data_IF_704356213670
#
_entry.id   IF_704356213670
#
_cell.length_a   1.000
_cell.length_b   1.000
_cell.length_c   1.000
_cell.angle_alpha   90.00
_cell.angle_beta   90.00
_cell.angle_gamma   90.00
#
_symmetry.space_group_name_H-M   'P 1'
#
loop_
_entity.id
_entity.type
_entity.pdbx_description
1 polymer ?
#
# COMPACT_ATOMS: atom_id res chain seq x y z
N UNK A 1 9.92 10.76 -31.78
CA UNK A 1 10.46 10.98 -30.70
C UNK A 1 10.10 11.92 -29.99
N UNK A 2 9.18 12.88 -30.12
CA UNK A 2 9.06 14.02 -29.17
C UNK A 2 7.28 13.59 -28.56
N UNK A 3 6.30 13.12 -29.45
CA UNK A 3 5.31 12.76 -28.81
C UNK A 3 5.04 11.37 -28.00
N UNK A 4 5.89 10.47 -27.97
CA UNK A 4 5.99 9.90 -26.53
C UNK A 4 6.91 10.30 -25.70
N UNK A 5 7.71 10.95 -25.61
CA UNK A 5 8.12 11.54 -24.27
C UNK A 5 7.18 13.04 -23.82
N UNK A 6 6.24 13.30 -25.07
CA UNK A 6 5.16 14.29 -24.28
C UNK A 6 3.93 13.47 -23.63
N UNK A 7 3.94 12.03 -24.41
CA UNK A 7 3.01 11.44 -23.81
C UNK A 7 3.33 10.83 -22.11
N UNK A 8 4.62 10.52 -21.86
CA UNK A 8 5.01 10.08 -20.81
C UNK A 8 4.98 11.03 -19.54
N UNK A 9 5.43 12.41 -20.17
CA UNK A 9 5.21 13.26 -19.34
C UNK A 9 3.88 13.84 -18.78
N UNK A 10 3.25 13.58 -19.42
CA UNK A 10 1.48 13.80 -19.21
C UNK A 10 0.82 12.20 -18.32
N UNK A 11 1.84 11.10 -18.54
CA UNK A 11 1.22 10.51 -18.07
C UNK A 11 1.74 10.07 -16.30
N UNK A 12 3.04 10.72 -16.62
CA UNK A 12 3.52 10.86 -15.14
C UNK A 12 3.09 11.84 -13.82
N UNK A 13 2.65 13.12 -14.86
CA UNK A 13 1.77 14.01 -14.47
C UNK A 13 0.49 13.61 -13.36
N UNK A 14 -0.12 12.92 -13.90
CA UNK A 14 -1.58 12.24 -13.65
C UNK A 14 -1.43 11.35 -12.76
N UNK A 15 -0.08 10.27 -12.92
CA UNK A 15 0.50 9.77 -11.82
C UNK A 15 0.70 10.53 -10.14
N UNK A 16 1.77 11.05 -10.80
CA UNK A 16 1.79 11.67 -8.97
C UNK A 16 0.67 12.39 -9.06
N UNK A 17 -0.10 13.35 -9.38
CA UNK A 17 -1.24 13.59 -9.20
C UNK A 17 -2.41 12.81 -7.99
N UNK A 18 -2.50 11.78 -8.94
CA UNK A 18 -3.31 10.50 -8.04
C UNK A 18 -2.49 10.01 -6.88
N UNK A 19 -1.30 9.68 -7.19
CA UNK A 19 -0.18 9.30 -6.03
C UNK A 19 -0.82 10.18 -4.87
N UNK A 20 0.03 11.86 -4.76
CA UNK A 20 -0.38 12.75 -4.22
C UNK A 20 -2.13 12.40 -3.29
N UNK A 21 -2.78 12.45 -4.08
CA UNK A 21 -4.42 12.75 -3.65
C UNK A 21 -4.53 11.90 -2.54
N UNK A 22 -4.07 10.11 -2.92
CA UNK A 22 -4.07 8.26 -2.18
C UNK A 22 -3.36 9.32 -0.65
N UNK A 23 -2.13 9.53 -1.32
CA UNK A 23 -0.78 9.94 0.29
C UNK A 23 -1.87 11.23 1.22
N UNK A 24 -2.31 12.20 0.78
CA UNK A 24 -3.62 12.85 1.53
C UNK A 24 -4.52 12.31 2.19
N UNK A 25 -5.15 11.39 1.59
CA UNK A 25 -6.63 10.55 1.89
C UNK A 25 -5.84 9.70 3.37
N UNK A 26 -5.09 8.68 2.94
CA UNK A 26 -4.38 8.11 4.36
C UNK A 26 -3.87 8.94 5.41
N UNK A 27 -3.70 10.37 5.24
CA UNK A 27 -3.21 11.25 6.10
C UNK A 27 -4.36 11.73 6.57
N UNK A 28 -5.30 11.71 6.02
CA UNK A 28 -6.50 12.92 6.52
C UNK A 28 -7.04 11.40 7.20
N UNK A 29 -7.50 10.28 6.75
CA UNK A 29 -8.09 9.21 7.86
C UNK A 29 -7.08 8.47 8.70
N UNK A 30 -5.81 9.00 8.88
CA UNK A 30 -5.14 8.55 9.85
C UNK A 30 -5.12 9.48 10.75
N UNK A 31 -5.65 10.84 10.63
CA UNK A 31 -5.79 12.17 11.45
C UNK A 31 -7.03 11.60 12.18
N UNK A 32 -8.42 11.51 11.85
CA UNK A 32 -9.79 10.88 11.93
C UNK A 32 -9.40 9.77 12.58
N UNK A 33 -8.71 9.08 12.47
CA UNK A 33 -9.07 7.49 13.17
C UNK A 33 -8.00 8.01 14.61
N UNK A 34 -7.20 9.21 14.67
CA UNK A 34 -7.13 9.40 16.31
C UNK A 34 -8.00 10.81 17.01
N UNK A 35 -9.06 11.17 16.08
CA UNK A 35 -10.43 11.79 16.75
C UNK A 35 -11.34 11.14 17.52
N UNK A 36 -11.18 11.89 19.01
CA UNK A 36 -12.16 11.36 19.92
C UNK A 36 -13.86 11.71 19.54
N UNK A 37 -14.57 10.74 18.94
CA UNK A 37 -16.25 11.26 18.90
C UNK A 37 -16.75 11.77 20.12
N UNK A 38 -16.88 12.96 20.41
CA UNK A 38 -18.07 13.36 21.60
C UNK A 38 -19.18 13.11 21.29
N UNK A 39 -20.09 12.42 22.19
CA UNK A 39 -21.53 11.84 22.63
C UNK A 39 -22.13 13.56 22.80
N UNK A 40 -23.10 13.41 21.59
CA UNK A 40 -23.84 14.62 21.21
C UNK A 40 -25.51 13.88 21.04
N UNK A 41 -26.82 14.22 21.93
CA UNK A 41 -27.60 13.39 21.39
C UNK A 41 -28.04 14.17 20.09
N UNK A 42 -28.41 12.71 19.02
CA UNK A 42 -28.30 12.72 17.57
C UNK A 42 -29.57 12.25 17.17
N UNK A 43 -30.08 12.80 16.04
CA UNK A 43 -31.80 12.50 15.59
C UNK A 43 -31.17 11.07 14.68
N UNK A 44 -32.82 10.03 14.77
CA UNK A 44 -32.28 8.70 14.29
C UNK A 44 -31.46 8.35 12.66
N UNK A 45 -31.21 9.40 11.85
CA UNK A 45 -30.81 9.41 10.59
C UNK A 45 -29.00 10.08 11.15
N UNK A 46 -29.07 10.66 11.97
CA UNK A 46 -27.90 11.40 12.19
C UNK A 46 -27.17 9.95 12.90
N UNK A 47 -27.53 9.55 13.60
CA UNK A 47 -27.04 8.52 14.42
C UNK A 47 -26.83 7.36 13.64
N UNK A 48 -27.66 6.50 12.74
CA UNK A 48 -27.24 5.81 11.42
C UNK A 48 -25.85 5.91 10.75
N UNK A 49 -26.23 7.46 10.43
CA UNK A 49 -25.10 8.10 8.91
C UNK A 49 -23.68 7.74 10.03
N UNK A 50 -23.63 8.40 10.91
CA UNK A 50 -22.15 8.57 11.97
C UNK A 50 -21.87 7.22 11.98
N UNK A 51 -22.73 6.33 12.55
CA UNK A 51 -22.52 4.48 12.70
C UNK A 51 -21.90 3.85 11.40
N UNK A 52 -21.99 4.28 10.32
CA UNK A 52 -21.38 3.89 9.07
C UNK A 52 -20.64 4.41 8.49
N UNK A 53 -20.11 6.07 9.06
CA UNK A 53 -19.16 6.63 9.03
C UNK A 53 -17.65 6.02 9.70
N UNK A 54 -17.96 5.96 10.82
CA UNK A 54 -17.29 5.79 12.46
C UNK A 54 -16.83 4.13 11.96
N UNK A 55 -17.78 3.12 11.51
CA UNK A 55 -17.47 1.55 10.82
C UNK A 55 -16.33 1.71 9.41
N UNK A 56 -16.66 2.56 8.46
CA UNK A 56 -15.70 3.11 7.68
C UNK A 56 -14.28 3.61 8.10
N UNK A 57 -14.34 4.26 8.73
CA UNK A 57 -12.95 5.10 9.51
C UNK A 57 -12.28 4.17 9.66
N UNK A 58 -12.90 3.24 10.75
CA UNK A 58 -12.30 1.99 11.42
C UNK A 58 -11.85 1.00 11.06
N UNK A 59 -12.54 0.44 9.62
CA UNK A 59 -11.74 0.01 8.42
C UNK A 59 -10.48 0.10 7.77
N UNK A 60 -10.28 1.59 7.57
CA UNK A 60 -9.62 2.40 6.80
C UNK A 60 -8.42 2.28 7.70
N UNK A 61 -8.80 2.59 8.92
CA UNK A 61 -7.51 2.90 10.24
C UNK A 61 -6.99 1.30 10.24
N UNK A 62 -7.53 0.23 10.24
CA UNK A 62 -7.02 -0.95 10.24
C UNK A 62 -5.96 -1.68 9.15
N UNK A 63 -6.72 -0.97 7.69
CA UNK A 63 -5.82 -0.99 6.91
C UNK A 63 -4.31 -0.09 7.10
N UNK A 64 -4.34 1.15 6.93
CA UNK A 64 -3.76 1.81 7.60
C UNK A 64 -2.83 1.16 8.21
N UNK A 65 -3.16 1.03 9.48
CA UNK A 65 -2.34 0.58 10.46
C UNK A 65 -1.09 -0.69 10.05
N UNK A 66 -1.95 -1.72 9.14
CA UNK A 66 -1.32 -2.89 8.63
C UNK A 66 -0.45 -2.65 7.60
N UNK A 67 -0.49 -1.54 6.87
CA UNK A 67 0.10 -0.99 5.58
C UNK A 67 1.37 -0.41 5.84
N UNK A 68 1.24 0.48 7.14
CA UNK A 68 2.56 1.03 7.64
C UNK A 68 3.80 0.34 8.37
N UNK A 69 2.67 -1.01 9.02
CA UNK A 69 3.61 -2.14 9.85
C UNK A 69 4.43 -3.09 8.71
N UNK A 70 3.49 -3.00 7.45
CA UNK A 70 3.79 -3.78 6.27
C UNK A 70 5.37 -3.07 5.76
N UNK A 71 4.97 -1.86 4.73
CA UNK A 71 6.13 -0.74 4.62
C UNK A 71 6.95 -0.80 5.55
N UNK A 72 7.00 -0.79 6.58
CA UNK A 72 8.36 -0.44 7.88
C UNK A 72 9.23 -1.87 7.96
N UNK A 73 8.53 -3.10 7.70
CA UNK A 73 9.33 -4.12 7.69
C UNK A 73 10.00 -4.03 6.35
N UNK A 74 9.07 -4.18 5.02
CA UNK A 74 10.02 -3.93 4.01
C UNK A 74 10.90 -3.12 4.02
N UNK A 75 11.00 -1.53 4.06
CA UNK A 75 11.50 -1.00 3.88
C UNK A 75 13.09 -1.26 5.07
N UNK A 76 12.61 -1.53 5.78
CA UNK A 76 13.95 -2.39 7.01
C UNK A 76 14.30 -4.04 6.48
N UNK A 77 14.16 -3.96 5.80
CA UNK A 77 14.60 -5.84 5.22
C UNK A 77 15.71 -4.95 3.82
N UNK A 78 14.60 -4.20 3.13
CA UNK A 78 15.63 -3.66 2.09
C UNK A 78 16.90 -2.58 2.33
N UNK A 79 16.57 -1.99 3.50
CA UNK A 79 17.98 -1.40 4.05
C UNK A 79 18.92 -2.54 4.58
N UNK A 80 18.93 -3.25 5.34
CA UNK A 80 19.63 -4.17 5.74
C UNK A 80 20.46 -5.04 4.37
N UNK A 81 19.44 -5.30 2.85
CA UNK A 81 20.06 -5.59 2.27
C UNK A 81 20.85 -4.65 1.49
N UNK A 82 20.25 -3.47 1.00
CA UNK A 82 21.34 -2.40 0.35
C UNK A 82 22.20 -1.55 0.97
N UNK A 83 21.72 -1.57 2.20
CA UNK A 83 23.39 -1.10 3.01
C UNK A 83 24.15 -1.43 3.79
N UNK A 84 23.74 -2.92 4.19
CA UNK A 84 24.72 -4.13 4.53
C UNK A 84 25.07 -5.16 3.96
N UNK A 85 24.06 -6.04 3.38
CA UNK A 85 24.36 -7.39 2.85
C UNK A 85 25.23 -6.97 1.45
N UNK A 86 24.47 -6.15 0.45
CA UNK A 86 25.00 -5.88 -0.78
C UNK A 86 26.41 -5.22 -0.79
N UNK A 87 26.71 -4.32 0.03
CA UNK A 87 27.90 -3.92 0.27
C UNK A 87 28.87 -4.60 0.72
N UNK A 88 28.70 -5.93 1.47
CA UNK A 88 29.89 -7.14 1.75
C UNK A 88 29.90 -7.45 0.28
N UNK A 89 28.93 -8.25 -0.58
CA UNK A 89 29.20 -8.46 -1.66
C UNK A 89 29.40 -8.67 -2.92
N UNK A 90 28.98 -7.18 -3.41
CA UNK A 90 29.25 -5.83 -4.60
C UNK A 90 29.26 -4.67 -3.99
N UNK A 91 29.72 -3.22 -4.79
CA UNK A 91 29.39 -2.22 -4.78
C UNK A 91 28.34 -1.72 -4.33
N UNK A 92 28.09 -0.39 -3.51
CA UNK A 92 27.12 0.28 -3.20
C UNK A 92 26.30 0.91 -4.13
N UNK A 93 25.30 0.04 -4.35
CA UNK A 93 23.93 1.12 -5.07
C UNK A 93 24.02 2.61 -4.70
N UNK A 94 24.38 3.60 -6.08
CA UNK A 94 23.83 4.53 -5.88
C UNK A 94 22.51 5.20 -5.51
N UNK A 95 22.31 6.10 -4.42
CA UNK A 95 21.17 6.44 -3.42
C UNK A 95 20.46 5.19 -2.67
N UNK A 96 21.26 4.57 -2.29
CA UNK A 96 20.64 3.35 -1.53
C UNK A 96 19.81 3.71 -0.38
N UNK A 97 20.12 4.89 0.13
CA UNK A 97 19.43 5.29 1.53
C UNK A 97 17.94 5.64 0.76
N UNK A 98 18.13 6.69 -0.43
CA UNK A 98 16.85 7.10 -0.79
C UNK A 98 15.76 6.07 -1.34
N UNK A 99 16.40 4.83 -1.96
CA UNK A 99 15.84 4.03 -2.26
C UNK A 99 15.06 3.12 -1.23
N UNK A 100 15.52 3.03 -0.11
CA UNK A 100 15.11 2.60 1.23
C UNK A 100 14.13 3.38 1.78
N UNK A 101 14.03 4.79 1.81
CA UNK A 101 13.04 5.53 1.69
C UNK A 101 11.74 5.72 0.82
N UNK A 102 12.20 5.57 -0.51
CA UNK A 102 11.10 5.23 -1.56
C UNK A 102 10.41 3.69 -1.03
N UNK A 103 11.11 2.99 -0.97
CA UNK A 103 10.41 1.85 -0.45
C UNK A 103 9.05 2.26 1.22
N UNK A 104 9.93 2.37 2.04
CA UNK A 104 8.78 3.13 2.79
C UNK A 104 7.82 3.59 2.45
N UNK A 105 7.54 5.14 1.74
CA UNK A 105 6.56 5.93 1.11
C UNK A 105 5.39 5.10 0.23
N UNK A 106 6.26 4.72 -0.58
CA UNK A 106 5.63 3.83 -1.84
C UNK A 106 4.87 2.78 -1.46
N UNK A 107 5.49 2.08 -0.26
CA UNK A 107 5.16 0.44 0.33
C UNK A 107 3.57 1.14 1.40
N UNK A 108 4.08 2.53 1.42
CA UNK A 108 2.24 2.59 1.96
C UNK A 108 1.15 2.50 0.67
N UNK A 109 1.21 2.85 -0.62
CA UNK A 109 0.55 2.41 -1.30
C UNK A 109 0.24 0.63 -1.62
N UNK A 110 -1.23 0.62 -0.92
CA UNK A 110 -1.37 -0.86 -1.07
C UNK A 110 -1.37 -1.34 -2.33
N UNK A 111 -1.17 -2.57 -2.47
CA UNK A 111 -0.92 -3.52 -3.53
C UNK A 111 0.26 -2.99 -4.88
N UNK A 112 0.32 -1.91 -5.31
CA UNK A 112 1.35 -0.97 -6.07
C UNK A 112 2.73 -0.72 -5.56
N UNK A 113 2.59 -0.60 -4.46
CA UNK A 113 4.09 -0.01 -4.16
C UNK A 113 4.90 -1.04 -3.93
N UNK A 114 4.66 -2.19 -3.95
CA UNK A 114 6.02 -2.97 -3.77
C UNK A 114 6.38 -3.47 -5.20
N UNK A 115 5.35 -2.81 -6.29
CA UNK A 115 5.69 -3.27 -7.66
C UNK A 115 6.29 -1.87 -7.43
N UNK A 116 6.34 -0.86 -7.99
CA UNK A 116 6.82 0.48 -8.23
C UNK A 116 8.38 0.35 -7.31
N UNK A 117 8.59 -0.06 -6.22
CA UNK A 117 9.46 0.07 -5.57
C UNK A 117 10.59 -0.94 -5.98
N UNK A 118 9.75 -1.87 -6.15
CA UNK A 118 10.80 -3.27 -6.45
C UNK A 118 11.80 -2.91 -8.40
N UNK A 119 10.79 -2.61 -9.14
CA UNK A 119 11.00 -1.99 -10.38
C UNK A 119 12.20 -1.21 -10.15
N UNK A 120 11.65 0.20 -9.17
CA UNK A 120 13.31 0.98 -9.13
C UNK A 120 14.47 0.52 -8.46
N UNK A 121 14.12 -0.49 -7.66
CA UNK A 121 15.61 -0.94 -7.09
C UNK A 121 16.07 -1.47 -8.01
N UNK A 122 15.76 -2.75 -8.86
CA UNK A 122 16.51 -3.12 -10.00
C UNK A 122 16.72 -2.76 -11.14
N UNK A 123 16.00 -1.77 -11.58
CA UNK A 123 16.54 -1.03 -12.29
C UNK A 123 17.86 -0.10 -12.34
N UNK A 124 17.89 0.37 -10.66
CA UNK A 124 18.91 0.82 -10.60
C UNK A 124 20.62 0.26 -10.29
N UNK A 125 19.89 -1.24 -9.66
CA UNK A 125 20.55 -2.37 -9.46
C UNK A 125 21.25 -3.00 -11.17
N UNK A 126 21.02 -2.79 -12.11
CA UNK A 126 21.03 -3.15 -13.15
C UNK A 126 21.69 -1.91 -14.01
N UNK A 127 21.59 -0.64 -13.70
CA UNK A 127 21.93 0.61 -13.98
C UNK A 127 23.86 0.00 -13.69
N UNK A 128 23.96 -0.07 -12.52
CA UNK A 128 25.21 -0.38 -12.08
C UNK A 128 26.00 -1.58 -12.24
N UNK A 129 25.38 -2.85 -12.30
CA UNK A 129 26.10 -4.29 -13.00
C UNK A 129 24.82 -5.24 -13.24
N UNK A 130 25.20 -6.28 -13.78
CA UNK A 130 24.27 -7.51 -14.01
C UNK A 130 24.30 -8.48 -12.62
N UNK A 131 25.69 -8.36 -11.94
CA UNK A 131 25.50 -9.30 -10.65
C UNK A 131 24.86 -8.53 -10.05
N UNK A 132 24.99 -6.84 -9.42
CA UNK A 132 24.17 -6.40 -8.81
C UNK A 132 22.51 -6.43 -8.82
N UNK A 133 22.06 -6.84 -9.59
CA UNK A 133 20.55 -6.79 -10.36
C UNK A 133 19.90 -8.31 -9.89
N UNK A 134 20.91 -9.45 -10.21
CA UNK A 134 20.69 -10.45 -9.91
C UNK A 134 20.69 -10.40 -8.50
N UNK A 135 21.10 -10.39 -7.66
CA UNK A 135 21.35 -9.87 -6.30
C UNK A 135 20.20 -9.31 -5.63
N UNK A 136 19.93 -8.77 -6.11
CA UNK A 136 18.71 -7.78 -5.48
C UNK A 136 17.55 -8.25 -6.25
N UNK A 137 17.19 -8.73 -7.32
CA UNK A 137 15.78 -10.00 -7.64
C UNK A 137 16.08 -11.02 -6.44
N UNK A 138 16.65 -11.86 -6.61
CA UNK A 138 17.05 -13.01 -5.69
C UNK A 138 16.45 -12.30 -4.73
N UNK A 139 16.66 -11.27 -3.67
CA UNK A 139 16.23 -10.27 -2.14
C UNK A 139 14.82 -10.65 -2.50
N UNK A 140 14.70 -9.68 -3.57
CA UNK A 140 13.34 -9.22 -3.51
C UNK A 140 12.12 -10.08 -3.88
N UNK A 141 12.75 -11.12 -4.30
CA UNK A 141 11.77 -12.48 -5.01
C UNK A 141 11.71 -13.37 -2.85
N UNK A 142 12.52 -13.22 -2.27
CA UNK A 142 12.25 -13.51 -0.83
C UNK A 142 11.96 -12.90 -0.10
N UNK A 143 11.81 -11.47 -0.17
CA UNK A 143 11.27 -10.89 0.80
C UNK A 143 9.35 -10.34 0.19
N UNK A 144 9.64 -10.66 -0.58
CA UNK A 144 7.87 -11.14 -1.14
C UNK A 144 7.27 -11.96 -0.56
N UNK A 145 8.16 -13.33 -0.54
CA UNK A 145 7.54 -13.91 0.19
C UNK A 145 7.51 -14.16 1.37
N UNK A 146 8.29 -13.22 2.38
CA UNK A 146 7.84 -13.03 3.62
C UNK A 146 6.87 -11.98 3.95
N UNK A 147 6.62 -11.26 2.98
CA UNK A 147 5.31 -10.23 3.03
C UNK A 147 4.37 -10.61 2.52
N UNK A 148 4.03 -11.68 2.13
CA UNK A 148 3.05 -12.86 1.86
C UNK A 148 2.60 -13.37 3.21
N UNK A 149 3.56 -13.81 3.73
CA UNK A 149 3.47 -14.23 5.07
C UNK A 149 3.23 -13.35 6.37
N UNK A 150 3.41 -12.42 6.41
CA UNK A 150 3.13 -11.08 7.40
C UNK A 150 2.04 -10.38 6.93
N UNK A 151 1.54 -10.43 5.99
CA UNK A 151 0.53 -9.82 5.37
C UNK A 151 -0.90 -10.88 5.74
N UNK A 152 -0.62 -12.45 5.44
CA UNK A 152 -1.55 -13.46 6.12
C UNK A 152 -1.77 -13.22 7.68
N UNK A 153 -0.73 -12.62 8.30
CA UNK A 153 -0.19 -12.57 10.05
C UNK A 153 -1.33 -11.05 10.55
N UNK A 154 -0.50 -10.13 10.05
CA UNK A 154 -0.97 -8.86 10.42
C UNK A 154 -2.50 -8.44 9.58
N UNK A 155 -2.34 -8.63 8.18
CA UNK A 155 -3.72 -7.94 7.78
C UNK A 155 -5.20 -9.06 7.98
N UNK A 156 -4.72 -10.66 8.31
CA UNK A 156 -5.69 -11.79 8.35
C UNK A 156 -6.30 -11.40 9.82
N UNK A 157 -5.56 -10.83 10.67
CA UNK A 157 -6.00 -11.07 12.08
C UNK A 157 -7.18 -9.51 12.12
N UNK A 158 -7.12 -8.70 10.69
CA UNK A 158 -7.58 -7.10 10.88
C UNK A 158 -8.58 -7.39 10.16
N UNK A 159 -8.99 -8.48 8.71
CA UNK A 159 -9.62 -8.11 7.90
C UNK A 159 -10.47 -9.60 7.69
N UNK A 160 -10.54 -10.34 8.21
CA UNK A 160 -11.13 -11.41 7.97
C UNK A 160 -11.40 -12.17 6.40
N UNK A 161 -10.64 -11.51 5.29
CA UNK A 161 -10.56 -11.45 4.43
C UNK A 161 -10.17 -12.70 3.68
N UNK A 162 -10.32 -13.57 2.56
CA UNK A 162 -9.04 -14.64 1.83
C UNK A 162 -8.89 -13.72 0.62
N UNK A 163 -7.89 -14.74 0.16
CA UNK A 163 -7.09 -13.71 -0.63
C UNK A 163 -8.06 -12.98 -2.11
N UNK A 164 -8.83 -14.60 -2.69
CA UNK A 164 -9.49 -14.27 -3.46
C UNK A 164 -10.44 -13.35 -3.78
N UNK A 165 -11.55 -12.62 -2.20
CA UNK A 165 -12.16 -11.73 -2.31
C UNK A 165 -11.78 -10.81 -2.58
N UNK A 166 -10.65 -10.38 -2.06
CA UNK A 166 -9.94 -9.03 -2.11
C UNK A 166 -9.45 -8.75 -3.64
N UNK A 167 -8.90 -9.93 -4.19
CA UNK A 167 -9.01 -10.07 -5.80
C UNK A 167 -9.96 -9.61 -6.60
N UNK A 168 -11.41 -9.92 -6.41
CA UNK A 168 -12.22 -9.80 -7.09
C UNK A 168 -12.43 -8.21 -6.63
N UNK A 169 -12.41 -7.92 -5.78
CA UNK A 169 -13.14 -6.63 -5.12
C UNK A 169 -11.75 -5.77 -6.01
N UNK A 170 -10.61 -5.91 -6.10
CA UNK A 170 -9.67 -5.25 -6.65
C UNK A 170 -9.99 -4.90 -8.37
N UNK A 171 -10.34 -6.28 -8.80
CA UNK A 171 -10.98 -6.27 -10.11
C UNK A 171 -12.01 -5.43 -10.63
N UNK A 172 -13.07 -5.81 -9.84
CA UNK A 172 -14.31 -4.42 -9.55
C UNK A 172 -14.23 -3.34 -9.74
N UNK A 173 -13.09 -2.88 -8.40
CA UNK A 173 -12.78 -1.31 -8.48
C UNK A 173 -11.67 -1.10 -9.38
N UNK A 174 -11.11 -1.73 -9.89
CA UNK A 174 -10.36 -1.62 -11.32
C UNK A 174 -10.75 -0.79 -12.47
N UNK A 175 -12.30 -1.86 -12.83
CA UNK A 175 -12.86 -1.48 -13.87
C UNK A 175 -14.05 -0.03 -13.75
N UNK A 176 -14.16 -0.08 -12.49
CA UNK A 176 -14.77 1.36 -12.08
C UNK A 176 -14.23 2.35 -11.69
N UNK A 177 -13.45 2.27 -11.37
CA UNK A 177 -12.48 3.35 -11.01
C UNK A 177 -10.99 3.67 -11.58
N UNK A 178 -10.20 2.71 -11.45
CA UNK A 178 -8.84 2.16 -12.32
C UNK A 178 -7.81 2.05 -11.45
N UNK A 179 -6.73 2.62 -11.51
CA UNK A 179 -5.90 2.67 -10.43
C UNK A 179 -6.44 3.32 -8.64
N UNK A 180 -7.01 4.22 -8.57
CA UNK A 180 -7.41 4.78 -7.21
C UNK A 180 -8.34 3.38 -7.04
N UNK A 181 -9.00 2.64 -7.73
CA UNK A 181 -9.89 1.91 -7.47
C UNK A 181 -9.55 0.53 -6.92
N UNK A 182 -7.93 0.03 -7.28
CA UNK A 182 -7.33 -0.78 -7.19
C UNK A 182 -6.84 -1.21 -5.51
N UNK A 183 -6.44 0.51 -5.28
CA UNK A 183 -5.51 1.04 -4.42
C UNK A 183 -7.07 1.06 -3.08
N UNK A 184 -8.50 1.41 -3.48
CA UNK A 184 -9.59 1.79 -2.47
C UNK A 184 -10.16 0.01 -1.87
N UNK A 185 -9.93 -0.60 -2.45
CA UNK A 185 -10.19 -1.67 -2.74
C UNK A 185 -10.55 -2.75 -1.64
N UNK A 186 -9.53 -2.93 -0.67
CA UNK A 186 -9.42 -3.87 0.31
C UNK A 186 -9.64 -3.00 1.30
N UNK A 187 -10.56 -1.29 1.58
CA UNK A 187 -10.58 -0.23 2.43
C UNK A 187 -12.44 -0.79 2.46
N UNK A 188 -12.69 -0.77 1.26
CA UNK A 188 -14.25 -0.91 0.77
C UNK A 188 -14.47 -2.33 0.81
N UNK A 189 -13.80 -3.20 0.55
CA UNK A 189 -14.20 -4.54 1.04
C UNK A 189 -14.13 -4.94 2.63
N UNK A 190 -13.22 -4.56 3.07
CA UNK A 190 -12.99 -4.56 4.74
C UNK A 190 -14.36 -3.79 5.33
N UNK A 191 -14.83 -2.37 4.91
CA UNK A 191 -16.09 -1.63 5.45
C UNK A 191 -17.19 -2.66 4.82
N UNK A 192 -17.37 -3.32 3.80
CA UNK A 192 -18.74 -3.77 3.13
C UNK A 192 -18.83 -5.01 4.24
N UNK A 193 -17.86 -6.34 4.07
CA UNK A 193 -17.86 -7.48 4.98
C UNK A 193 -17.98 -6.81 6.01
N UNK A 194 -17.39 -6.37 7.03
CA UNK A 194 -17.92 -5.97 8.37
C UNK A 194 -19.45 -5.77 8.68
N UNK A 195 -19.65 -4.29 7.69
CA UNK A 195 -21.39 -4.24 7.83
C UNK A 195 -22.61 -5.28 7.97
N UNK A 196 -21.89 -6.75 6.89
CA UNK A 196 -22.83 -7.72 6.52
C UNK A 196 -22.35 -8.42 8.21
N UNK A 197 -21.54 -8.94 8.44
CA UNK A 197 -21.20 -9.78 9.94
C UNK A 197 -21.82 -8.77 10.82
N UNK A 198 -22.00 -7.53 11.04
CA UNK A 198 -22.58 -6.76 11.88
C UNK A 198 -24.02 -6.69 11.80
N UNK A 199 -24.39 -6.87 10.44
CA UNK A 199 -26.30 -6.94 10.32
C UNK A 199 -26.42 -9.02 10.32
N UNK A 200 -25.14 -9.13 10.76
CA UNK A 200 -25.46 -11.02 10.89
C UNK A 200 -25.94 -11.79 8.86
N UNK A 201 -25.56 -10.92 8.64
CA UNK A 201 -26.01 -11.64 6.67
C UNK A 201 -24.94 -12.73 6.31
N UNK A 202 -23.60 -12.78 7.16
CA UNK A 202 -22.59 -13.50 6.77
C UNK A 202 -21.92 -14.20 7.97
#
# INVERSE_FOLDING_TARGET
>A
MTTHANMLSQSGKTAARAFTHILIGMIIGAIIAVGAQKHMNRLPLSTAFITRVTRFADAFRRIVFAQVKISAINATFTGIFLLVILPIFHDTLPLSKTLVLVTFIVGLLPVIGNLISNTIIVAVALSVSFPAAVMSLVFLILIHKLEYFLNARIVGGQIEARAWELLIAMLVMEAAFGIPGVVAAPIFYAYIKRELIYLRLV
#
